data_IF_376904474231
#
_entry.id   IF_376904474231
#
_cell.length_a   1.000
_cell.length_b   1.000
_cell.length_c   1.000
_cell.angle_alpha   90.00
_cell.angle_beta   90.00
_cell.angle_gamma   90.00
#
_symmetry.space_group_name_H-M   'P 1'
#
loop_
_entity.id
_entity.type
_entity.pdbx_description
1 polymer ?
#
# COMPACT_ATOMS: atom_id res chain seq x y z
N UNK A 1 -6.26 -11.20 -22.95
CA UNK A 1 -5.86 -11.34 -21.77
C UNK A 1 -7.07 -10.29 -21.11
N UNK A 2 -6.97 -10.66 -19.86
CA UNK A 2 -7.16 -9.90 -18.64
C UNK A 2 -6.15 -9.26 -18.57
N UNK A 3 -7.09 -7.37 -17.88
CA UNK A 3 -6.24 -6.41 -17.71
C UNK A 3 -5.57 -6.60 -16.12
N UNK A 4 -4.29 -6.72 -15.84
CA UNK A 4 -3.51 -6.96 -14.80
C UNK A 4 -3.30 -6.08 -14.18
N UNK A 5 -3.55 -5.93 -12.45
CA UNK A 5 -3.86 -4.77 -11.52
C UNK A 5 -2.65 -5.54 -10.75
N UNK A 6 -1.39 -5.37 -10.08
CA UNK A 6 -1.03 -5.61 -9.81
C UNK A 6 -0.37 -4.69 -8.04
N UNK A 7 -1.44 -5.23 -6.74
CA UNK A 7 -0.76 -4.40 -5.55
C UNK A 7 0.31 -4.26 -4.84
N UNK A 8 0.66 -4.05 -4.57
CA UNK A 8 1.89 -3.96 -3.99
C UNK A 8 1.89 -3.55 -2.41
N UNK A 9 2.09 -3.67 -1.44
CA UNK A 9 1.51 -3.34 0.14
C UNK A 9 2.23 -3.99 0.96
N UNK A 10 1.86 -3.47 2.47
CA UNK A 10 2.08 -3.69 3.53
C UNK A 10 0.93 -4.60 4.24
N UNK A 11 0.97 -4.25 5.70
CA UNK A 11 0.12 -5.59 6.22
C UNK A 11 -1.39 -4.99 5.77
N UNK A 12 -1.98 -3.74 5.54
CA UNK A 12 -2.91 -3.29 4.98
C UNK A 12 -3.20 -3.98 3.69
N UNK A 13 -2.77 -4.37 2.71
CA UNK A 13 -2.70 -4.84 1.56
C UNK A 13 -2.79 -6.94 1.65
N UNK A 14 -2.23 -6.97 3.13
CA UNK A 14 -2.19 -8.19 3.53
C UNK A 14 -3.18 -8.83 3.70
N UNK A 15 -4.12 -7.42 4.40
CA UNK A 15 -5.20 -7.83 5.27
C UNK A 15 -5.07 -8.46 6.65
N UNK A 16 -4.08 -7.81 7.39
CA UNK A 16 -4.13 -7.88 9.05
C UNK A 16 -5.01 -7.21 9.51
N UNK A 17 -5.94 -7.93 10.16
CA UNK A 17 -6.81 -7.72 11.16
C UNK A 17 -6.59 -7.61 12.47
N UNK A 18 -6.62 -6.07 13.05
CA UNK A 18 -6.39 -6.21 14.36
C UNK A 18 -7.25 -6.28 15.41
N UNK A 19 -8.37 -6.02 15.07
CA UNK A 19 -9.10 -6.72 16.11
C UNK A 19 -10.22 -7.83 15.24
N UNK A 20 -9.76 -9.42 15.79
CA UNK A 20 -10.57 -9.85 15.62
C UNK A 20 -11.81 -10.30 15.53
N UNK A 21 -12.99 -9.40 16.37
CA UNK A 21 -13.95 -8.97 15.98
C UNK A 21 -14.67 -8.68 14.78
N UNK A 22 -13.89 -7.67 13.98
CA UNK A 22 -14.29 -7.10 13.04
C UNK A 22 -13.84 -8.30 11.92
N UNK A 23 -13.10 -9.63 12.06
CA UNK A 23 -12.65 -10.36 11.23
C UNK A 23 -14.30 -11.35 11.03
N UNK A 24 -14.74 -11.60 10.07
CA UNK A 24 -15.60 -12.39 9.78
C UNK A 24 -15.19 -14.26 10.61
N UNK A 25 -14.05 -14.25 10.16
CA UNK A 25 -13.67 -15.93 10.41
C UNK A 25 -12.65 -15.54 12.06
N UNK A 26 -13.01 -14.37 13.42
CA UNK A 26 -12.37 -14.23 14.30
C UNK A 26 -10.98 -14.16 13.78
N UNK A 27 -10.25 -14.39 12.79
CA UNK A 27 -8.77 -14.35 12.44
C UNK A 27 -7.80 -13.31 12.58
N UNK A 28 -6.70 -13.81 12.34
CA UNK A 28 -5.82 -12.06 12.63
C UNK A 28 -5.65 -11.83 11.17
N UNK A 29 -6.01 -12.17 10.08
CA UNK A 29 -6.09 -12.06 8.70
C UNK A 29 -7.53 -11.95 7.98
N UNK A 30 -8.25 -10.59 7.44
CA UNK A 30 -9.17 -10.49 6.47
C UNK A 30 -9.26 -11.77 5.37
N UNK A 31 -10.46 -12.11 5.62
CA UNK A 31 -10.46 -13.25 4.67
C UNK A 31 -10.78 -12.62 2.86
N UNK A 32 -11.36 -13.32 1.79
CA UNK A 32 -10.90 -13.44 0.25
C UNK A 32 -12.42 -12.41 0.18
N UNK A 33 -13.06 -12.42 1.23
CA UNK A 33 -14.64 -11.58 0.62
C UNK A 33 -14.06 -9.94 1.53
N UNK A 34 -13.32 -9.60 2.72
CA UNK A 34 -13.00 -8.97 3.03
C UNK A 34 -12.01 -7.95 2.78
N UNK A 35 -10.51 -8.70 2.49
CA UNK A 35 -9.46 -7.64 1.53
C UNK A 35 -9.79 -7.18 0.80
N UNK A 36 -9.35 -5.41 1.01
CA UNK A 36 -9.46 -4.81 -0.42
C UNK A 36 -8.88 -4.55 -1.71
N UNK A 37 -8.42 -5.75 -1.99
CA UNK A 37 -7.94 -6.32 -2.92
C UNK A 37 -9.13 -7.09 -3.83
N UNK A 38 -9.34 -8.58 -2.57
CA UNK A 38 -10.26 -8.76 -3.22
C UNK A 38 -11.52 -8.68 -3.78
N UNK A 39 -11.74 -7.58 -2.94
CA UNK A 39 -13.34 -6.93 -3.27
C UNK A 39 -13.01 -6.11 -4.30
N UNK A 40 -11.69 -5.01 -4.19
CA UNK A 40 -11.47 -4.53 -5.89
C UNK A 40 -11.50 -5.70 -7.41
N UNK A 41 -10.88 -7.10 -7.02
CA UNK A 41 -11.31 -8.01 -8.21
C UNK A 41 -12.90 -8.64 -8.52
N UNK A 42 -13.59 -8.28 -7.39
CA UNK A 42 -15.00 -8.09 -7.30
C UNK A 42 -15.74 -7.53 -8.04
N UNK A 43 -15.31 -5.91 -7.73
CA UNK A 43 -16.08 -5.03 -8.40
C UNK A 43 -15.39 -4.63 -9.67
N UNK A 44 -14.48 -4.83 -9.97
CA UNK A 44 -14.17 -4.96 -11.39
C UNK A 44 -14.52 -6.47 -12.45
N UNK A 45 -14.87 -7.47 -12.13
CA UNK A 45 -15.35 -8.40 -12.44
C UNK A 45 -14.31 -8.92 -13.24
N UNK A 46 -14.93 -10.34 -14.41
CA UNK A 46 -13.78 -11.00 -14.64
C UNK A 46 -13.06 -10.47 -15.99
N UNK A 47 -12.90 -9.31 -16.15
CA UNK A 47 -12.11 -8.74 -17.31
C UNK A 47 -11.06 -8.55 -16.82
N UNK A 48 -10.87 -8.52 -15.64
CA UNK A 48 -9.76 -7.97 -14.48
C UNK A 48 -8.57 -9.18 -13.91
N UNK A 49 -7.78 -8.70 -13.98
CA UNK A 49 -6.54 -10.05 -12.93
C UNK A 49 -6.33 -8.99 -12.02
N UNK A 50 -6.61 -8.89 -10.33
CA UNK A 50 -6.21 -8.71 -9.48
C UNK A 50 -5.06 -9.05 -8.84
N UNK A 51 -3.44 -9.20 -8.62
CA UNK A 51 -2.81 -9.52 -7.63
C UNK A 51 -2.49 -8.99 -6.35
N UNK A 52 -2.34 -9.90 -5.19
CA UNK A 52 -2.36 -8.87 -3.73
C UNK A 52 -0.67 -9.55 -3.77
N UNK A 53 0.08 -8.64 -3.20
CA UNK A 53 1.62 -8.41 -3.15
C UNK A 53 2.00 -8.01 -1.47
N UNK A 54 1.13 -8.37 -0.73
CA UNK A 54 0.60 -7.42 0.77
C UNK A 54 1.80 -8.67 1.77
N UNK A 55 2.88 -8.08 2.64
CA UNK A 55 3.52 -8.38 3.30
C UNK A 55 3.43 -7.59 4.52
N UNK A 56 3.15 -8.07 5.85
CA UNK A 56 3.17 -7.20 7.31
C UNK A 56 4.54 -6.80 7.70
N UNK A 57 4.63 -5.17 7.59
CA UNK A 57 5.88 -5.02 8.00
C UNK A 57 6.60 -3.98 6.71
N UNK A 58 6.45 -4.53 5.66
CA UNK A 58 6.98 -3.75 4.19
C UNK A 58 6.99 -2.32 4.21
N UNK A 59 8.45 -1.83 3.96
CA UNK A 59 8.94 -0.85 3.78
C UNK A 59 8.83 -0.44 2.50
N UNK A 60 9.08 1.10 1.78
CA UNK A 60 9.54 1.17 0.61
C UNK A 60 10.80 0.62 -0.16
N UNK A 61 11.87 1.69 0.48
CA UNK A 61 13.25 1.50 0.52
C UNK A 61 13.90 1.12 1.18
N UNK A 62 13.18 0.89 2.74
CA UNK A 62 13.87 1.24 3.98
C UNK A 62 14.57 -0.58 4.63
N UNK A 63 15.51 -0.66 4.11
CA UNK A 63 15.53 -2.05 5.31
C UNK A 63 15.57 -1.65 6.78
N UNK A 64 14.23 -2.81 6.93
CA UNK A 64 14.55 -2.77 8.50
C UNK A 64 15.39 -3.65 9.21
N UNK A 65 16.15 -3.14 10.19
CA UNK A 65 17.41 -3.93 11.08
C UNK A 65 16.88 -5.18 11.90
N UNK A 66 15.37 -5.47 11.95
CA UNK A 66 14.56 -6.56 12.92
C UNK A 66 14.14 -7.36 12.01
N UNK A 67 13.79 -6.83 10.61
CA UNK A 67 13.16 -8.35 10.04
C UNK A 67 14.04 -7.48 8.15
N UNK A 68 13.75 -9.37 7.98
CA UNK A 68 14.71 -9.91 6.56
C UNK A 68 13.70 -9.47 5.64
N UNK A 69 14.25 -8.40 4.82
CA UNK A 69 13.94 -8.16 3.17
C UNK A 69 12.52 -7.79 3.19
N UNK A 70 12.20 -6.39 4.03
CA UNK A 70 11.24 -5.70 3.87
C UNK A 70 11.28 -4.73 3.37
N UNK A 71 11.96 -3.93 2.58
CA UNK A 71 12.00 -3.18 1.45
C UNK A 71 12.23 -3.71 0.48
N UNK A 72 10.92 -3.02 -0.12
CA UNK A 72 10.76 -3.72 -1.48
C UNK A 72 11.63 -3.19 -3.03
N UNK A 73 12.47 -2.38 -2.55
CA UNK A 73 13.12 -1.63 -3.67
C UNK A 73 14.41 -2.52 -3.96
N UNK A 74 14.90 -3.65 -3.07
CA UNK A 74 15.62 -4.52 -3.26
C UNK A 74 15.06 -5.96 -3.96
N UNK A 75 14.20 -6.28 -4.41
CA UNK A 75 13.82 -7.03 -5.07
C UNK A 75 12.54 -6.55 -5.70
N UNK A 76 11.84 -5.54 -6.07
CA UNK A 76 10.61 -5.30 -6.86
C UNK A 76 11.08 -5.66 -8.27
N UNK A 77 12.41 -5.81 -9.04
CA UNK A 77 12.77 -6.27 -10.24
C UNK A 77 11.95 -7.74 -10.21
N UNK A 78 12.65 -8.52 -9.51
CA UNK A 78 12.22 -10.10 -9.31
C UNK A 78 10.38 -9.87 -9.41
N UNK A 79 10.28 -9.14 -8.43
CA UNK A 79 8.85 -9.37 -8.25
C UNK A 79 7.59 -9.24 -9.51
N UNK A 80 8.24 -7.88 -10.14
CA UNK A 80 7.45 -7.07 -11.13
C UNK A 80 7.26 -8.46 -12.27
N UNK A 81 8.66 -8.68 -12.84
CA UNK A 81 9.08 -9.93 -13.85
C UNK A 81 8.71 -10.95 -13.89
N UNK A 82 8.45 -11.49 -12.15
CA UNK A 82 7.05 -12.71 -11.98
C UNK A 82 5.39 -12.16 -12.22
N UNK A 83 5.41 -11.20 -12.52
CA UNK A 83 4.02 -10.91 -12.74
C UNK A 83 3.91 -10.51 -13.78
N UNK A 84 4.85 -10.14 -14.78
CA UNK A 84 4.59 -9.81 -16.44
C UNK A 84 3.36 -10.57 -17.08
N UNK A 85 2.25 -9.95 -18.50
CA UNK A 85 2.64 -8.06 -18.41
C UNK A 85 1.82 -7.85 -17.29
N UNK A 86 1.99 -6.43 -17.00
CA UNK A 86 1.09 -5.60 -15.71
C UNK A 86 0.66 -4.54 -16.71
N UNK A 87 -0.68 -4.11 -16.58
CA UNK A 87 -1.51 -3.25 -17.05
C UNK A 87 -1.50 -1.88 -15.69
N UNK A 88 -1.44 -2.29 -14.73
CA UNK A 88 -1.61 -1.45 -13.80
C UNK A 88 -0.72 -2.28 -12.42
N UNK A 89 0.36 -1.14 -12.03
CA UNK A 89 0.41 -1.11 -10.97
C UNK A 89 0.14 -0.50 -9.37
N UNK A 90 -0.36 -0.94 -8.55
CA UNK A 90 -0.67 -0.09 -7.30
C UNK A 90 0.23 -0.34 -6.55
N UNK A 91 0.67 0.44 -5.77
CA UNK A 91 1.73 0.78 -4.33
C UNK A 91 1.03 1.68 -3.49
N UNK A 92 0.49 1.27 -2.51
CA UNK A 92 0.11 1.85 -0.78
C UNK A 92 1.39 0.48 0.22
N UNK A 93 2.43 1.80 0.58
CA UNK A 93 3.57 1.54 1.18
C UNK A 93 3.54 2.92 2.33
N UNK A 94 4.48 3.00 3.01
CA UNK A 94 4.77 4.08 3.76
C UNK A 94 4.66 4.10 5.65
N UNK A 95 3.34 3.18 5.84
CA UNK A 95 3.28 3.09 7.78
C UNK A 95 4.58 2.26 8.12
N UNK A 96 5.00 1.56 7.77
CA UNK A 96 5.97 0.84 8.21
C UNK A 96 7.46 1.90 7.81
N UNK A 97 7.25 2.84 7.07
CA UNK A 97 8.60 3.47 6.92
C UNK A 97 8.55 4.56 8.01
N UNK A 98 7.68 4.82 8.59
CA UNK A 98 7.49 5.82 10.14
C UNK A 98 8.20 5.24 11.26
N UNK A 99 8.77 4.08 11.20
CA UNK A 99 9.52 3.16 12.14
C UNK A 99 10.25 4.18 12.97
N UNK A 100 10.38 4.26 14.12
CA UNK A 100 11.57 5.23 14.67
C UNK A 100 13.07 5.09 14.29
N UNK A 101 12.86 3.58 14.45
CA UNK A 101 14.12 2.98 14.10
C UNK A 101 14.72 2.89 13.24
N UNK A 102 13.78 3.37 11.99
CA UNK A 102 14.43 3.99 10.36
C UNK A 102 14.81 5.44 10.09
N UNK A 103 14.81 6.20 11.42
CA UNK A 103 15.42 7.50 11.33
C UNK A 103 14.58 8.24 10.46
N UNK A 104 13.32 8.20 9.98
CA UNK A 104 12.64 8.63 8.60
C UNK A 104 12.25 10.22 8.69
N UNK A 105 11.88 10.75 7.97
CA UNK A 105 10.73 11.76 8.30
C UNK A 105 9.57 11.91 6.93
N UNK A 106 8.90 12.64 6.26
CA UNK A 106 7.85 12.47 5.33
C UNK A 106 8.49 13.28 4.08
N UNK A 107 9.35 13.71 3.90
CA UNK A 107 10.19 14.19 2.87
C UNK A 107 11.12 12.89 2.25
N UNK A 108 11.66 12.30 3.45
CA UNK A 108 12.81 11.15 2.81
C UNK A 108 12.05 9.28 2.61
N UNK A 109 10.63 9.31 3.26
CA UNK A 109 9.69 8.51 2.85
C UNK A 109 9.51 8.86 1.53
N UNK A 110 8.57 10.01 1.17
CA UNK A 110 8.33 10.71 -0.48
C UNK A 110 9.56 10.26 -1.58
N UNK A 111 10.91 10.95 -1.05
CA UNK A 111 11.90 10.40 -2.21
C UNK A 111 12.00 8.58 -1.89
N UNK A 112 11.49 8.07 -1.08
CA UNK A 112 12.17 6.43 -1.14
C UNK A 112 10.97 6.29 -2.07
N UNK A 113 9.84 6.06 -2.13
CA UNK A 113 8.42 6.31 -3.15
C UNK A 113 9.18 6.65 -4.30
N UNK A 114 9.63 7.77 -4.56
CA UNK A 114 9.79 8.09 -6.05
C UNK A 114 11.20 6.69 -6.65
N UNK A 115 12.09 6.59 -5.68
CA UNK A 115 13.10 6.34 -6.65
C UNK A 115 12.15 4.32 -6.15
N UNK A 116 11.34 4.13 -5.80
CA UNK A 116 10.55 2.73 -5.94
C UNK A 116 10.25 3.40 -7.07
N UNK A 117 9.15 3.75 -7.53
CA UNK A 117 8.19 4.28 -8.39
C UNK A 117 9.15 3.83 -9.87
N UNK A 118 10.80 4.92 -9.65
CA UNK A 118 11.35 5.33 -11.00
C UNK A 118 11.49 3.99 -11.35
N UNK A 119 12.27 3.02 -10.32
CA UNK A 119 12.57 1.51 -10.62
C UNK A 119 11.67 0.79 -11.13
N UNK A 120 10.79 1.02 -10.86
CA UNK A 120 9.24 0.09 -11.00
C UNK A 120 9.15 0.38 -12.51
N UNK A 121 9.17 1.60 -12.95
CA UNK A 121 8.84 2.06 -14.09
C UNK A 121 10.13 1.11 -15.52
N UNK A 122 11.41 1.43 -15.23
CA UNK A 122 12.04 1.10 -15.48
C UNK A 122 12.21 -0.68 -15.70
N UNK A 123 11.35 -1.54 -15.09
CA UNK A 123 11.38 -2.81 -15.76
C UNK A 123 10.80 -3.40 -16.60
N UNK A 124 10.95 -4.12 -17.48
CA UNK A 124 10.22 -4.89 -18.98
C UNK A 124 9.22 -5.79 -18.28
N UNK A 125 8.09 -5.55 -17.96
CA UNK A 125 7.25 -6.60 -17.49
C UNK A 125 5.90 -5.51 -17.52
N UNK A 126 5.49 -4.46 -18.74
CA UNK A 126 4.54 -4.35 -18.66
C UNK A 126 4.06 -4.10 -20.17
N UNK A 127 2.79 -3.99 -20.42
CA UNK A 127 2.02 -4.53 -21.46
C UNK A 127 2.81 -3.88 -22.62
N UNK A 128 3.02 -4.83 -24.02
CA UNK A 128 3.79 -4.35 -25.11
C UNK A 128 3.38 -3.03 -25.68
N UNK A 129 4.48 -2.36 -25.51
CA UNK A 129 4.03 -0.84 -26.91
C UNK A 129 2.94 -0.01 -25.42
N UNK A 130 2.72 -0.10 -24.46
CA UNK A 130 2.75 0.22 -23.47
C UNK A 130 3.28 0.88 -22.63
N UNK A 131 2.89 2.51 -21.91
CA UNK A 131 3.74 3.11 -21.32
C UNK A 131 3.44 2.42 -19.52
N UNK A 132 4.09 2.94 -18.70
CA UNK A 132 4.12 2.15 -17.42
C UNK A 132 3.00 3.13 -16.67
N UNK A 133 1.69 2.33 -16.48
CA UNK A 133 0.54 2.79 -15.14
C UNK A 133 0.70 2.56 -13.84
N UNK A 134 0.76 3.47 -13.06
CA UNK A 134 1.51 3.06 -11.30
C UNK A 134 0.13 4.15 -10.75
N UNK A 135 -0.54 3.97 -9.75
CA UNK A 135 -1.39 4.77 -8.63
C UNK A 135 -0.64 4.41 -6.95
N UNK A 136 0.00 5.59 -7.24
CA UNK A 136 0.83 5.36 -5.63
C UNK A 136 -0.74 5.91 -5.02
N UNK A 137 -0.75 5.44 -3.53
CA UNK A 137 -1.64 5.63 -2.45
C UNK A 137 -0.96 5.73 -1.34
N UNK A 138 -1.27 7.02 -0.69
CA UNK A 138 -0.80 7.42 0.61
C UNK A 138 -1.45 6.93 1.82
N UNK A 139 -0.85 5.86 2.83
CA UNK A 139 -1.95 5.08 3.51
C UNK A 139 -2.63 6.13 4.78
N UNK A 140 -3.78 5.58 5.30
CA UNK A 140 -4.44 6.19 6.48
C UNK A 140 -3.31 6.46 7.07
N UNK A 141 -3.32 8.10 7.45
CA UNK A 141 -2.71 8.33 8.96
C UNK A 141 -2.64 7.76 10.02
N UNK A 142 -1.52 7.28 10.96
CA UNK A 142 -1.46 6.69 12.27
C UNK A 142 -2.21 7.61 12.94
N UNK A 143 -3.31 7.25 13.51
CA UNK A 143 -3.97 7.56 14.87
C UNK A 143 -2.83 7.48 16.13
N UNK A 144 -3.39 9.08 17.01
CA UNK A 144 -2.43 9.40 17.83
C UNK A 144 -2.67 8.34 19.16
N UNK A 145 -3.95 7.31 18.98
CA UNK A 145 -4.40 6.20 20.09
C UNK A 145 -3.28 5.33 20.51
N UNK A 146 -2.90 4.93 18.73
CA UNK A 146 -1.49 4.01 18.87
C UNK A 146 -0.24 4.24 19.98
N UNK A 147 -0.42 5.77 20.40
CA UNK A 147 0.73 5.40 21.71
C UNK A 147 0.64 5.35 22.63
N UNK A 148 -0.88 4.90 23.28
CA UNK A 148 -1.56 4.11 24.39
C UNK A 148 -1.01 2.87 24.39
N UNK A 149 -0.97 2.19 23.15
CA UNK A 149 -0.48 0.81 23.07
C UNK A 149 0.83 0.61 23.25
N UNK A 150 0.92 0.18 23.98
CA UNK A 150 2.15 0.24 24.68
C UNK A 150 3.72 -1.00 23.80
N UNK A 151 3.08 -1.88 23.26
CA UNK A 151 3.55 -3.11 22.71
C UNK A 151 4.31 -2.27 20.96
N UNK A 152 2.71 -1.87 20.57
CA UNK A 152 2.61 -1.03 19.06
C UNK A 152 3.28 0.08 19.01
N UNK A 153 3.49 0.67 20.23
CA UNK A 153 4.15 2.23 20.51
C UNK A 153 5.73 2.33 20.31
N UNK A 154 5.59 0.85 21.37
CA UNK A 154 7.17 0.66 21.18
C UNK A 154 7.61 0.15 19.64
N UNK A 155 6.80 -0.59 19.27
CA UNK A 155 7.53 -0.88 17.93
C UNK A 155 7.57 0.17 16.73
N UNK A 156 6.83 1.11 16.65
CA UNK A 156 6.65 2.26 15.92
C UNK A 156 7.01 3.63 16.13
N UNK A 157 7.28 3.59 17.90
CA UNK A 157 8.19 4.89 17.77
C UNK A 157 7.14 6.43 18.27
N UNK A 158 7.36 6.74 19.47
CA UNK A 158 6.89 8.06 19.34
C UNK A 158 6.38 9.44 18.19
N UNK A 159 7.19 8.94 17.17
CA UNK A 159 6.78 10.41 15.75
C UNK A 159 6.31 9.60 14.90
N UNK A 160 5.90 8.44 14.94
CA UNK A 160 4.91 7.65 14.09
C UNK A 160 4.11 8.68 13.77
N UNK A 161 2.73 8.94 14.10
CA UNK A 161 1.60 9.41 14.00
C UNK A 161 2.13 10.84 13.26
N UNK A 162 3.21 11.36 13.63
CA UNK A 162 3.46 13.17 13.15
C UNK A 162 3.78 12.73 12.01
N UNK A 163 4.90 11.70 11.67
CA UNK A 163 5.72 11.49 10.52
C UNK A 163 4.46 10.99 9.49
N UNK A 164 3.49 10.12 9.51
CA UNK A 164 2.47 9.68 8.56
C UNK A 164 1.39 10.92 7.95
N UNK A 165 1.07 11.40 9.06
CA UNK A 165 0.36 12.69 8.60
C UNK A 165 0.58 12.84 7.37
N UNK A 166 2.53 13.35 7.26
CA UNK A 166 3.09 14.51 6.07
C UNK A 166 3.27 13.45 4.56
N UNK A 167 3.01 12.25 5.00
CA UNK A 167 3.35 11.45 3.51
C UNK A 167 2.65 11.60 2.31
N UNK A 168 1.18 12.05 2.72
CA UNK A 168 0.14 11.84 1.39
C UNK A 168 0.76 13.12 0.57
N UNK A 169 1.41 14.51 1.04
CA UNK A 169 1.59 15.83 0.13
C UNK A 169 2.98 15.04 -0.39
N UNK A 170 3.95 14.31 0.24
CA UNK A 170 5.37 14.03 -0.86
C UNK A 170 5.33 13.11 -1.99
N UNK A 171 3.59 12.17 -1.23
CA UNK A 171 3.54 11.05 -2.57
C UNK A 171 2.76 11.92 -3.45
N UNK A 172 1.77 12.92 -3.25
CA UNK A 172 0.94 13.59 -4.43
C UNK A 172 2.48 14.49 -5.36
N UNK A 173 2.98 14.82 -4.45
CA UNK A 173 4.11 15.62 -5.19
C UNK A 173 5.36 14.67 -6.25
N UNK A 174 5.52 14.10 -5.88
CA UNK A 174 5.88 12.66 -6.36
C UNK A 174 4.92 12.33 -7.82
N UNK A 175 3.98 11.86 -7.51
CA UNK A 175 3.21 11.59 -8.78
C UNK A 175 2.82 12.74 -9.31
N UNK A 176 2.75 13.92 -9.04
CA UNK A 176 3.05 14.86 -10.37
C UNK A 176 4.36 14.75 -11.02
N UNK A 177 5.32 14.50 -10.18
CA UNK A 177 6.87 14.62 -10.87
C UNK A 177 7.00 13.73 -12.10
N UNK A 178 6.27 12.63 -11.47
CA UNK A 178 6.66 11.50 -12.55
C UNK A 178 5.60 11.45 -13.43
N UNK A 179 4.27 11.90 -13.81
CA UNK A 179 3.36 11.84 -14.43
C UNK A 179 2.47 10.68 -14.23
N UNK A 180 2.18 10.00 -12.65
CA UNK A 180 1.18 9.19 -12.40
C UNK A 180 0.27 9.02 -11.51
N UNK A 181 -0.33 8.68 -11.44
CA UNK A 181 -1.78 8.82 -10.61
C UNK A 181 -1.42 8.59 -9.00
N UNK A 182 -2.32 9.22 -8.47
CA UNK A 182 -2.42 9.33 -6.52
C UNK A 182 -3.55 9.12 -5.91
N UNK A 183 -3.51 8.80 -5.21
CA UNK A 183 -4.75 8.79 -3.99
C UNK A 183 -4.65 8.50 -2.25
N UNK A 184 -5.25 9.74 -2.00
CA UNK A 184 -4.79 9.67 -0.43
C UNK A 184 -6.50 9.17 0.17
N UNK A 185 -5.79 7.60 1.18
CA UNK A 185 -6.28 7.12 1.50
C UNK A 185 -6.63 7.25 2.65
N UNK A 186 -6.82 8.41 3.67
CA UNK A 186 -7.27 9.01 5.24
C UNK A 186 -8.57 9.30 4.75
N UNK A 187 -9.51 8.83 3.82
CA UNK A 187 -10.92 8.75 4.27
C UNK A 187 -11.07 7.04 4.83
N UNK A 188 -10.18 6.52 4.62
CA UNK A 188 -10.17 5.08 4.77
C UNK A 188 -10.68 5.05 6.70
N UNK A 189 -11.53 4.04 6.88
CA UNK A 189 -11.63 3.69 8.24
C UNK A 189 -10.36 2.74 9.47
N UNK A 190 -9.68 3.23 9.99
CA UNK A 190 -8.95 2.05 10.59
C UNK A 190 -9.20 1.88 12.01
N UNK A 191 -8.79 0.59 12.66
CA UNK A 191 -9.18 0.58 14.23
C UNK A 191 -8.64 0.99 15.29
N UNK A 192 -9.50 1.16 16.58
CA UNK A 192 -9.03 2.05 17.61
C UNK A 192 -7.83 0.72 18.71
N UNK A 193 -8.03 -0.22 18.08
CA UNK A 193 -7.05 -1.32 18.36
C UNK A 193 -5.21 -0.87 18.51
N UNK A 194 -4.90 -0.63 17.13
CA UNK A 194 -3.50 -0.19 17.11
C UNK A 194 -3.08 1.05 16.35
N UNK A 195 -5.02 1.79 16.06
CA UNK A 195 -5.16 2.81 15.14
C UNK A 195 -4.46 3.28 13.75
N UNK A 196 -3.57 2.43 13.14
CA UNK A 196 -3.49 1.74 11.69
C UNK A 196 -3.45 1.55 10.52
N UNK A 197 -4.34 0.03 11.18
CA UNK A 197 -4.79 -1.02 10.22
C UNK A 197 -6.36 -1.14 9.82
N UNK A 198 -6.35 -1.17 8.58
CA UNK A 198 -7.71 -0.40 8.00
C UNK A 198 -9.12 -1.79 8.78
N UNK A 199 -10.08 -1.03 9.33
CA UNK A 199 -11.48 -1.98 9.51
C UNK A 199 -11.94 -2.90 8.13
N UNK A 200 -13.18 -4.04 8.20
CA UNK A 200 -13.39 -4.45 7.58
C UNK A 200 -13.85 -3.19 6.67
N UNK A 201 -15.04 -2.41 7.24
CA UNK A 201 -15.40 -1.06 6.20
C UNK A 201 -14.04 -0.37 5.66
N UNK A 202 -12.93 -0.12 6.41
CA UNK A 202 -11.67 0.73 5.74
C UNK A 202 -11.03 0.21 4.30
N UNK A 203 -11.48 -2.00 4.65
CA UNK A 203 -10.86 -2.13 3.59
C UNK A 203 -11.97 -2.44 2.10
N UNK A 204 -13.42 -1.84 2.92
CA UNK A 204 -14.28 -1.54 1.52
C UNK A 204 -14.35 -0.60 1.09
N UNK A 205 -14.14 0.55 1.70
CA UNK A 205 -13.96 1.72 0.99
C UNK A 205 -12.88 2.32 0.32
N UNK A 206 -11.85 1.30 0.72
CA UNK A 206 -10.65 1.77 -0.26
C UNK A 206 -10.79 0.43 -1.69
N UNK A 207 -11.26 -0.66 -1.39
CA UNK A 207 -11.55 -1.12 -2.78
C UNK A 207 -12.69 -0.36 -3.96
N UNK A 208 -13.92 -0.02 -2.83
CA UNK A 208 -15.04 0.87 -3.63
C UNK A 208 -14.32 2.18 -4.53
N UNK A 209 -13.76 3.14 -3.71
CA UNK A 209 -12.83 4.10 -4.27
C UNK A 209 -11.52 3.92 -5.19
N UNK A 210 -10.79 2.56 -5.48
CA UNK A 210 -9.65 2.37 -6.39
C UNK A 210 -10.72 1.65 -7.93
N UNK A 211 -12.11 1.07 -7.48
CA UNK A 211 -12.57 0.51 -8.36
C UNK A 211 -13.23 1.29 -9.48
N UNK A 212 -13.26 2.69 -9.45
CA UNK A 212 -13.87 4.02 -9.45
C UNK A 212 -12.55 4.24 -10.95
N UNK A 213 -11.54 4.11 -10.16
CA UNK A 213 -10.14 4.84 -10.91
C UNK A 213 -9.42 3.91 -11.96
N UNK A 214 -9.80 2.57 -11.81
CA UNK A 214 -8.65 2.01 -12.14
C UNK A 214 -9.38 1.77 -14.27
N UNK A 215 -10.72 1.81 -13.84
CA UNK A 215 -11.24 1.93 -15.60
C UNK A 215 -10.83 3.78 -16.26
N UNK A 216 -10.41 4.47 -15.38
CA UNK A 216 -10.40 5.50 -16.11
C UNK A 216 -8.49 5.85 -16.14
N UNK A 217 -7.65 5.51 -15.34
CA UNK A 217 -6.55 5.25 -15.73
C UNK A 217 -6.22 4.31 -17.02
N UNK A 218 -6.88 3.29 -16.92
CA UNK A 218 -6.42 2.57 -17.96
C UNK A 218 -7.17 2.44 -19.11
N UNK A 219 -7.57 3.52 -18.97
CA UNK A 219 -8.28 4.47 -20.65
C UNK A 219 -7.37 5.22 -21.16
N UNK A 220 -6.50 6.08 -20.18
CA UNK A 220 -5.75 6.86 -20.69
C UNK A 220 -4.52 6.20 -21.58
#
# INVERSE_FOLDING_TARGET
MKKHILCIGDSNTHGYCADPMDCADHGIRFNEDERWTCRLQKALGPEYLVTEEGLSGRTTVFPDPINENMDVLSYVYALLKSHEYIDLLVIMLGTNDTKERLGTNPFVIGKGMERLVRKAMTVDCWQPGKQPKVLIIAPPPIGEGMLTNGPIAADMGKNAPAISRGIAEYYKATAELLGVHFLDAAFCQFNEVDYMHLTRQGHAQLAEKIAQLVPEILAE
#
